data_IF_328090186287
#
_entry.id   IF_328090186287
#
_cell.length_a   1.000
_cell.length_b   1.000
_cell.length_c   1.000
_cell.angle_alpha   90.00
_cell.angle_beta   90.00
_cell.angle_gamma   90.00
#
_symmetry.space_group_name_H-M   'P 1'
#
loop_
_entity.id
_entity.type
_entity.pdbx_description
1 polymer ?
#
# COMPACT_ATOMS: atom_id res chain seq x y z
N UNK A 1 27.16 3.18 0.28
CA UNK A 1 25.88 2.66 -1.02
C UNK A 1 24.22 2.65 -0.05
N UNK A 2 23.77 3.08 -0.93
CA UNK A 2 21.73 2.87 -0.91
C UNK A 2 21.95 1.71 -1.61
N UNK A 3 21.67 0.67 -1.36
CA UNK A 3 20.92 -0.42 -1.16
C UNK A 3 19.41 -0.37 -2.17
N UNK A 4 19.21 -0.92 -3.03
CA UNK A 4 17.58 -0.69 -4.10
C UNK A 4 17.28 -1.80 -4.25
N UNK A 5 15.76 -2.19 -3.69
CA UNK A 5 15.26 -3.71 -4.04
C UNK A 5 14.06 -3.57 -4.58
N UNK A 6 14.10 -3.51 -6.05
CA UNK A 6 12.11 -3.54 -6.86
C UNK A 6 11.53 -4.49 -6.59
N UNK A 7 9.95 -4.28 -5.81
CA UNK A 7 9.07 -4.84 -5.89
C UNK A 7 7.88 -4.75 -7.00
N UNK A 8 7.17 -5.67 -7.24
CA UNK A 8 6.56 -5.43 -7.91
C UNK A 8 5.15 -6.43 -7.51
N UNK A 9 4.01 -5.89 -7.48
CA UNK A 9 2.63 -5.97 -6.70
C UNK A 9 1.78 -6.02 -7.65
N UNK A 10 1.05 -7.28 -8.17
CA UNK A 10 0.12 -8.00 -8.97
C UNK A 10 -1.46 -7.21 -8.41
N UNK A 11 -2.17 -6.28 -8.85
CA UNK A 11 -3.07 -5.61 -7.80
C UNK A 11 -4.44 -5.47 -8.68
N UNK A 12 -5.46 -5.98 -8.21
CA UNK A 12 -6.67 -5.86 -9.08
C UNK A 12 -7.25 -5.02 -8.33
N UNK A 13 -8.26 -4.30 -9.27
CA UNK A 13 -9.13 -3.28 -9.28
C UNK A 13 -8.18 -2.33 -8.16
N UNK A 14 -7.59 -1.36 -8.26
CA UNK A 14 -7.17 -0.71 -7.29
C UNK A 14 -7.85 0.29 -7.20
N UNK A 15 -8.18 0.83 -5.77
CA UNK A 15 -9.20 2.27 -5.80
C UNK A 15 -8.09 3.53 -5.95
N UNK A 16 -8.82 4.78 -6.39
CA UNK A 16 -8.50 6.03 -6.75
C UNK A 16 -8.84 6.50 -5.37
N UNK A 17 -9.24 8.14 -5.87
CA UNK A 17 -10.08 8.96 -5.19
C UNK A 17 -11.56 8.60 -4.83
N UNK A 18 -11.67 9.67 -3.45
CA UNK A 18 -13.23 9.00 -3.03
C UNK A 18 -13.76 10.77 -3.07
N UNK A 19 -14.79 10.96 -3.78
CA UNK A 19 -15.58 12.11 -3.58
C UNK A 19 -17.41 12.20 -2.79
N UNK A 20 -17.47 12.57 -1.82
CA UNK A 20 -19.02 12.70 -0.78
C UNK A 20 -19.47 13.46 -1.22
N UNK A 21 -20.59 13.43 -1.48
CA UNK A 21 -21.88 14.06 -1.40
C UNK A 21 -22.04 15.64 -0.21
N UNK A 22 -21.52 14.97 0.81
CA UNK A 22 -21.63 15.81 2.08
C UNK A 22 -20.07 16.59 2.49
N UNK A 23 -19.92 17.84 2.20
CA UNK A 23 -18.90 18.72 2.56
C UNK A 23 -18.31 18.15 3.59
N UNK A 24 -19.11 18.40 4.90
CA UNK A 24 -19.06 18.25 6.26
C UNK A 24 -17.86 17.30 7.16
N UNK A 25 -18.18 16.50 6.27
CA UNK A 25 -17.52 15.24 6.93
C UNK A 25 -16.05 14.96 5.71
N UNK A 26 -15.55 15.74 5.58
CA UNK A 26 -14.62 15.95 4.63
C UNK A 26 -12.82 15.37 5.12
N UNK A 27 -12.79 14.14 5.06
CA UNK A 27 -11.26 14.04 5.73
C UNK A 27 -11.05 13.56 4.70
N UNK A 28 -9.95 14.90 4.16
CA UNK A 28 -8.41 15.27 3.05
C UNK A 28 -7.92 13.61 3.08
N UNK A 29 -8.53 12.06 2.76
CA UNK A 29 -7.96 11.19 2.33
C UNK A 29 -7.36 11.21 1.32
N UNK A 30 -5.64 10.96 1.26
CA UNK A 30 -4.64 11.28 -0.12
C UNK A 30 -5.27 10.51 -1.05
N UNK A 31 -4.97 11.59 -1.81
CA UNK A 31 -5.52 11.68 -3.42
C UNK A 31 -4.70 10.62 -3.83
N UNK A 32 -5.19 9.63 -4.18
CA UNK A 32 -4.12 7.74 -5.02
C UNK A 32 -4.16 8.95 -6.28
N UNK A 33 -3.08 9.40 -6.80
CA UNK A 33 -2.94 10.03 -8.02
C UNK A 33 -2.13 9.51 -8.81
N UNK A 34 -3.27 9.58 -9.57
CA UNK A 34 -2.73 9.09 -10.98
C UNK A 34 -1.88 10.12 -11.58
N UNK A 35 -0.68 10.21 -11.06
CA UNK A 35 0.10 11.36 -11.75
C UNK A 35 1.52 10.62 -12.87
N UNK A 36 1.09 11.07 -13.96
CA UNK A 36 2.06 10.64 -14.94
C UNK A 36 3.16 11.35 -15.05
N UNK A 37 4.51 10.92 -14.80
CA UNK A 37 5.93 11.54 -14.66
C UNK A 37 6.54 10.88 -15.48
N UNK A 38 7.15 11.10 -16.93
CA UNK A 38 8.20 10.40 -17.88
C UNK A 38 6.93 9.45 -18.12
N UNK A 39 7.68 7.74 -18.08
CA UNK A 39 7.20 6.70 -18.77
C UNK A 39 6.30 6.22 -16.98
N UNK A 40 6.73 6.52 -15.94
CA UNK A 40 5.51 6.41 -14.81
C UNK A 40 4.67 6.87 -14.25
N UNK A 41 2.87 6.30 -14.16
CA UNK A 41 2.60 6.59 -13.59
C UNK A 41 2.15 6.29 -12.36
N UNK A 42 2.61 7.20 -11.09
CA UNK A 42 2.15 6.50 -10.04
C UNK A 42 0.49 6.98 -9.67
N UNK A 43 0.21 5.79 -8.43
CA UNK A 43 -0.81 5.17 -8.17
C UNK A 43 -0.98 4.87 -6.66
N UNK A 44 0.10 4.59 -6.13
CA UNK A 44 0.22 4.39 -4.56
C UNK A 44 1.18 5.44 -4.13
N UNK A 45 0.81 6.07 -2.74
CA UNK A 45 1.47 6.42 -1.87
C UNK A 45 2.09 5.65 -1.47
N UNK A 46 3.58 6.18 -1.02
CA UNK A 46 5.05 5.33 -0.51
C UNK A 46 4.46 4.87 0.94
N UNK A 47 3.31 5.81 1.88
CA UNK A 47 2.86 5.62 2.99
C UNK A 47 2.17 4.54 3.65
N UNK A 48 1.17 4.31 2.00
CA UNK A 48 0.04 3.13 2.19
C UNK A 48 1.06 1.79 2.31
N UNK A 49 2.07 1.77 1.13
CA UNK A 49 2.82 0.63 0.79
C UNK A 49 3.72 0.43 2.56
N UNK A 50 4.33 1.63 2.96
CA UNK A 50 4.74 1.32 4.44
C UNK A 50 4.33 0.96 5.47
N UNK A 51 3.02 1.39 5.57
CA UNK A 51 1.85 1.29 6.38
C UNK A 51 1.25 -0.35 6.22
N UNK A 52 0.73 -1.16 5.14
CA UNK A 52 1.09 -2.52 4.89
C UNK A 52 2.17 -3.05 5.11
N UNK A 53 3.21 -2.83 4.75
CA UNK A 53 4.83 -3.43 5.25
C UNK A 53 4.60 -3.49 6.68
N UNK A 54 4.33 -2.45 7.78
CA UNK A 54 4.64 -2.68 9.25
C UNK A 54 3.46 -3.26 9.71
N UNK A 55 2.11 -3.53 9.35
CA UNK A 55 1.33 -4.30 9.81
C UNK A 55 1.79 -5.64 9.58
N UNK A 56 2.11 -6.55 8.18
CA UNK A 56 2.38 -7.43 7.99
C UNK A 56 3.61 -7.76 8.90
N UNK A 57 4.87 -7.36 9.05
CA UNK A 57 6.15 -6.83 10.14
C UNK A 57 5.16 -7.68 11.50
N UNK A 58 4.12 -7.06 12.23
CA UNK A 58 3.18 -6.60 13.32
C UNK A 58 2.66 -8.46 13.67
N UNK A 59 1.82 -9.09 12.19
CA UNK A 59 1.48 -9.89 12.36
C UNK A 59 2.66 -11.04 12.37
N UNK A 60 4.04 -11.04 12.32
CA UNK A 60 5.24 -12.06 11.90
C UNK A 60 5.62 -12.02 13.42
N UNK A 61 5.21 -10.88 14.38
CA UNK A 61 5.96 -10.92 15.88
C UNK A 61 6.93 -9.72 15.99
N UNK A 62 7.48 -9.17 14.73
CA UNK A 62 8.81 -8.53 14.47
C UNK A 62 8.54 -6.86 14.63
N UNK A 63 7.70 -6.72 15.31
CA UNK A 63 7.28 -5.03 15.93
C UNK A 63 8.51 -4.66 16.15
N UNK A 64 9.73 -4.82 16.76
CA UNK A 64 10.85 -4.31 17.16
C UNK A 64 11.62 -4.07 15.73
N UNK A 65 12.15 -4.87 15.33
CA UNK A 65 12.31 -4.95 13.54
C UNK A 65 11.59 -4.29 12.83
N UNK A 66 10.34 -3.88 13.20
CA UNK A 66 9.28 -2.90 12.30
C UNK A 66 9.81 -1.37 12.45
N UNK A 67 9.79 -0.96 13.86
CA UNK A 67 10.56 0.29 14.41
C UNK A 67 12.04 0.33 13.70
N UNK A 68 12.92 -0.21 13.54
CA UNK A 68 13.92 -0.02 13.28
C UNK A 68 14.05 0.38 11.96
N UNK A 69 13.28 -0.51 11.29
CA UNK A 69 13.62 -1.08 9.46
C UNK A 69 12.38 0.51 9.01
N UNK A 70 11.76 0.66 9.58
CA UNK A 70 10.42 1.91 9.27
C UNK A 70 10.46 2.85 9.57
N UNK A 71 11.32 3.15 10.95
CA UNK A 71 11.14 4.30 11.98
C UNK A 71 9.68 4.47 12.56
N UNK A 72 9.58 5.47 13.58
CA UNK A 72 8.29 5.61 13.92
C UNK A 72 7.83 6.86 15.09
N UNK A 73 7.13 7.71 14.57
CA UNK A 73 6.57 9.35 14.44
C UNK A 73 5.43 9.66 16.11
N UNK A 74 5.39 8.15 16.68
CA UNK A 74 3.98 8.66 17.20
C UNK A 74 4.66 7.76 18.88
N UNK A 75 5.84 7.29 19.29
CA UNK A 75 6.40 7.46 20.32
C UNK A 75 7.18 8.75 21.01
N UNK A 76 7.54 8.44 22.32
CA UNK A 76 8.19 9.78 22.77
C UNK A 76 9.61 9.99 22.43
N UNK A 77 10.24 9.29 21.76
CA UNK A 77 11.24 9.52 20.63
C UNK A 77 10.88 8.98 19.18
N UNK A 78 11.25 10.45 18.40
CA UNK A 78 10.76 10.08 16.77
C UNK A 78 12.00 9.07 16.12
N UNK A 79 11.84 8.11 15.86
CA UNK A 79 12.92 7.09 15.35
C UNK A 79 13.60 7.49 13.25
N UNK A 80 14.03 7.31 12.93
CA UNK A 80 14.22 7.11 11.82
C UNK A 80 14.33 6.08 11.47
N UNK A 81 13.55 5.46 10.23
CA UNK A 81 13.70 4.50 9.47
C UNK A 81 15.37 3.71 8.63
N UNK A 82 15.61 3.03 8.43
CA UNK A 82 16.24 2.56 7.90
C UNK A 82 16.05 2.12 6.54
N UNK A 83 15.11 1.94 6.19
CA UNK A 83 14.34 2.14 4.45
C UNK A 83 13.44 3.35 4.31
N UNK A 84 13.69 3.81 2.89
CA UNK A 84 12.12 4.44 2.65
C UNK A 84 11.39 3.64 1.49
N UNK A 85 10.74 3.63 1.48
CA UNK A 85 8.72 2.95 1.30
C UNK A 85 9.05 3.96 -0.45
N UNK A 86 9.50 3.42 -1.89
CA UNK A 86 9.26 4.59 -3.08
C UNK A 86 7.57 4.79 -3.27
N UNK A 87 6.94 5.75 -3.68
CA UNK A 87 5.81 5.54 -4.50
C UNK A 87 5.67 4.28 -5.56
N UNK A 88 4.25 3.77 -5.24
CA UNK A 88 4.05 2.00 -6.73
C UNK A 88 3.84 3.15 -7.86
N UNK A 89 3.73 2.44 -8.91
CA UNK A 89 3.62 3.24 -10.29
C UNK A 89 3.31 2.01 -10.87
N UNK A 90 2.37 2.35 -11.89
CA UNK A 90 2.17 1.71 -13.43
C UNK A 90 2.97 1.67 -14.74
N UNK A 91 3.54 1.59 -15.35
CA UNK A 91 4.41 1.57 -16.43
C UNK A 91 3.21 1.79 -17.94
N UNK A 92 1.88 1.53 -17.60
CA UNK A 92 0.53 1.19 -18.43
C UNK A 92 -0.01 2.69 -18.53
N UNK A 93 -0.74 3.11 -19.24
CA UNK A 93 -2.39 4.06 -19.08
C UNK A 93 -3.30 3.15 -18.71
N UNK A 94 -4.07 3.66 -18.14
CA UNK A 94 -5.49 2.89 -17.89
C UNK A 94 -6.55 3.82 -17.54
N UNK A 95 -7.41 3.29 -17.81
CA UNK A 95 -8.86 4.48 -18.19
C UNK A 95 -9.30 3.97 -16.53
N UNK A 96 -9.79 5.46 -15.97
CA UNK A 96 -10.26 5.23 -14.49
C UNK A 96 -11.78 5.49 -14.45
N UNK A 97 -12.15 4.42 -13.69
CA UNK A 97 -13.89 4.43 -14.02
C UNK A 97 -14.31 5.12 -12.07
N UNK A 98 -15.51 5.76 -12.35
CA UNK A 98 -15.97 6.11 -11.29
C UNK A 98 -17.13 4.79 -10.74
N UNK A 99 -17.31 4.85 -9.20
CA UNK A 99 -18.39 3.84 -9.25
C UNK A 99 -19.05 4.50 -8.25
N UNK A 100 -19.98 4.53 -7.86
CA UNK A 100 -21.46 4.88 -6.99
C UNK A 100 -21.56 3.93 -5.72
N UNK A 101 -21.67 4.59 -4.42
CA UNK A 101 -21.87 3.24 -3.15
C UNK A 101 -22.62 4.34 -2.64
N UNK A 102 -23.46 3.54 -1.45
CA UNK A 102 -24.26 4.21 -0.35
C UNK A 102 -23.72 3.25 0.63
N UNK A 103 -24.37 4.29 1.46
CA UNK A 103 -24.09 3.31 3.27
C UNK A 103 -25.36 3.58 4.21
N UNK A 104 -25.63 2.26 4.49
CA UNK A 104 -26.94 1.89 5.19
C UNK A 104 -26.82 1.59 6.15
N UNK A 105 -27.52 2.29 7.01
CA UNK A 105 -27.77 2.19 8.45
C UNK A 105 -27.89 0.61 8.95
N UNK A 106 -27.27 0.12 9.69
CA UNK A 106 -27.74 -1.77 9.90
C UNK A 106 -28.53 -2.01 10.97
N UNK A 107 -28.99 -1.29 11.58
CA UNK A 107 -29.99 -1.28 12.51
C UNK A 107 -31.52 -0.94 11.56
N UNK A 108 -31.55 0.23 11.06
CA UNK A 108 -33.06 0.47 10.30
C UNK A 108 -32.78 -0.18 8.70
N UNK A 109 -31.76 -0.69 7.84
CA UNK A 109 -31.91 -1.54 6.93
C UNK A 109 -31.92 -0.10 6.02
N UNK A 110 -31.98 1.02 6.07
CA UNK A 110 -32.40 2.08 4.79
C UNK A 110 -31.32 2.74 5.15
N UNK A 111 -30.88 3.62 3.40
CA UNK A 111 -30.10 3.93 3.08
C UNK A 111 -29.48 5.72 4.25
N UNK A 112 -28.44 5.69 4.32
CA UNK A 112 -28.10 7.26 5.59
C UNK A 112 -28.64 8.44 4.54
N UNK A 113 -29.14 9.29 5.11
CA UNK A 113 -28.68 10.59 4.63
C UNK A 113 -27.81 11.50 3.89
N UNK A 114 -27.63 11.54 2.61
CA UNK A 114 -25.96 12.17 2.26
C UNK A 114 -25.09 10.51 2.04
N UNK A 115 -26.23 9.54 1.98
CA UNK A 115 -24.66 8.25 1.81
C UNK A 115 -24.53 8.16 0.54
N UNK A 116 -24.06 8.95 -0.50
CA UNK A 116 -24.29 8.96 -1.71
C UNK A 116 -22.32 8.87 -2.06
N UNK A 117 -21.79 8.07 -2.16
CA UNK A 117 -20.62 8.77 -2.35
C UNK A 117 -20.03 8.21 -3.91
N UNK A 118 -19.01 8.93 -4.64
CA UNK A 118 -18.54 8.34 -5.79
C UNK A 118 -16.97 8.02 -5.31
N UNK A 119 -16.32 6.49 -5.74
CA UNK A 119 -14.71 6.27 -6.09
C UNK A 119 -14.29 6.19 -7.24
N UNK A 120 -13.38 6.66 -7.21
CA UNK A 120 -12.70 6.21 -8.83
C UNK A 120 -12.03 4.85 -8.25
N UNK A 121 -11.48 4.43 -9.91
CA UNK A 121 -10.65 3.25 -9.81
C UNK A 121 -10.26 3.10 -10.60
N UNK A 122 -8.65 2.10 -10.74
CA UNK A 122 -8.48 1.80 -11.79
C UNK A 122 -8.78 0.30 -12.17
N UNK A 123 -9.26 0.04 -13.11
CA UNK A 123 -10.07 -1.35 -12.69
C UNK A 123 -9.27 -2.67 -13.69
N UNK A 124 -9.41 -3.49 -13.35
CA UNK A 124 -8.95 -4.84 -13.74
C UNK A 124 -7.27 -4.88 -12.99
N UNK A 125 -5.94 -5.53 -13.74
CA UNK A 125 -5.08 -6.14 -12.79
C UNK A 125 -4.01 -5.52 -13.26
N UNK A 126 -3.29 -4.98 -12.15
CA UNK A 126 -2.30 -3.99 -12.45
C UNK A 126 -1.46 -4.41 -12.21
N UNK A 127 -0.28 -4.43 -12.55
CA UNK A 127 1.42 -4.51 -12.22
C UNK A 127 1.91 -2.93 -11.98
N UNK A 128 1.90 -3.11 -9.94
CA UNK A 128 2.38 -2.30 -9.26
C UNK A 128 3.66 -2.29 -8.86
N UNK A 129 4.50 -1.98 -9.45
CA UNK A 129 6.18 -1.44 -9.18
C UNK A 129 6.41 -0.68 -7.89
N UNK A 130 7.48 -0.86 -6.85
CA UNK A 130 7.21 0.41 -5.78
C UNK A 130 9.16 0.06 -5.91
N UNK A 131 9.94 1.19 -5.18
CA UNK A 131 11.48 0.65 -4.79
C UNK A 131 11.44 0.53 -3.14
N UNK A 132 11.92 -0.40 -2.20
CA UNK A 132 12.63 -0.17 -1.21
C UNK A 132 13.67 0.23 -1.28
N UNK A 133 14.47 1.56 -0.27
CA UNK A 133 15.84 1.86 -0.77
C UNK A 133 16.59 2.19 0.88
N UNK A 134 17.10 1.06 0.74
CA UNK A 134 18.28 1.29 2.36
C UNK A 134 19.08 2.86 2.40
N UNK A 135 19.01 2.91 3.68
CA UNK A 135 19.45 4.60 4.10
C UNK A 135 21.00 4.12 4.85
N UNK A 136 20.82 3.06 5.41
CA UNK A 136 21.77 2.26 5.59
C UNK A 136 21.51 0.74 6.58
N UNK A 137 23.01 0.31 6.58
CA UNK A 137 22.93 -1.64 6.63
C UNK A 137 21.98 -1.97 7.56
N UNK A 138 21.13 -3.05 7.00
CA UNK A 138 20.26 -3.83 7.24
C UNK A 138 20.89 -5.41 7.84
N UNK A 139 20.46 -5.79 9.10
CA UNK A 139 21.00 -7.09 9.59
C UNK A 139 20.25 -7.99 8.61
N UNK A 140 21.05 -8.97 8.92
CA UNK A 140 20.35 -10.29 8.05
C UNK A 140 18.88 -10.60 8.61
N UNK A 141 17.95 -10.85 9.75
CA UNK A 141 17.26 -11.09 10.44
C UNK A 141 16.36 -9.48 10.06
N UNK A 142 16.65 -8.56 9.57
CA UNK A 142 15.55 -7.46 9.44
C UNK A 142 15.78 -7.45 8.22
N UNK A 143 16.69 -7.82 6.96
CA UNK A 143 16.57 -7.97 5.66
C UNK A 143 15.13 -9.15 5.42
N UNK A 144 15.48 -10.47 6.35
CA UNK A 144 14.99 -11.66 6.18
C UNK A 144 13.31 -11.33 6.99
N UNK A 145 13.31 -10.23 7.56
CA UNK A 145 11.84 -9.80 7.83
C UNK A 145 11.31 -8.87 7.21
N UNK A 146 11.74 -8.24 6.47
CA UNK A 146 11.54 -7.22 5.39
C UNK A 146 11.08 -8.07 4.23
N UNK A 147 11.64 -8.95 3.45
CA UNK A 147 10.74 -9.79 2.46
C UNK A 147 10.08 -10.63 2.94
N UNK A 148 10.03 -11.06 4.22
CA UNK A 148 8.66 -12.09 4.71
C UNK A 148 7.34 -10.93 4.75
N UNK A 149 7.50 -9.65 5.23
CA UNK A 149 6.61 -8.87 5.40
C UNK A 149 5.99 -8.39 3.96
N UNK A 150 6.73 -8.45 3.53
CA UNK A 150 6.40 -7.98 1.55
C UNK A 150 5.66 -9.02 0.74
N UNK A 151 6.26 -10.15 1.24
CA UNK A 151 5.75 -11.53 0.44
C UNK A 151 4.17 -11.56 0.90
N UNK A 152 4.15 -11.46 2.27
CA UNK A 152 2.81 -11.37 2.85
C UNK A 152 2.02 -10.38 2.31
N UNK A 153 1.95 -9.33 2.00
CA UNK A 153 0.98 -8.57 0.98
C UNK A 153 0.31 -9.37 -0.23
N UNK A 154 0.56 -10.28 -0.49
CA UNK A 154 -0.68 -11.78 -1.20
C UNK A 154 -1.53 -11.87 -0.88
N UNK A 155 -1.59 -11.78 0.56
CA UNK A 155 -2.97 -12.25 1.48
C UNK A 155 -3.45 -10.69 1.78
N UNK A 156 -3.26 -9.61 0.95
CA UNK A 156 -3.33 -8.22 1.85
C UNK A 156 -4.22 -7.55 0.62
N UNK A 157 -5.19 -6.31 1.59
CA UNK A 157 -5.48 -5.67 0.40
C UNK A 157 -5.05 -4.20 0.58
N UNK A 158 -5.10 -3.45 -0.44
CA UNK A 158 -4.51 -2.19 -0.62
C UNK A 158 -5.51 -1.16 -0.73
N UNK A 159 -5.94 -0.43 0.36
CA UNK A 159 -6.69 0.76 1.11
C UNK A 159 -7.85 0.29 1.30
N UNK A 160 -8.59 1.21 0.98
CA UNK A 160 -10.03 0.69 1.58
C UNK A 160 -10.96 -0.17 0.50
N UNK A 161 -11.59 -0.80 1.06
CA UNK A 161 -12.72 -1.90 -0.09
C UNK A 161 -12.66 -3.07 -0.48
N UNK A 162 -11.34 -3.67 0.46
CA UNK A 162 -11.49 -5.04 0.17
C UNK A 162 -12.50 -6.59 0.49
N UNK A 163 -13.02 -6.16 1.26
CA UNK A 163 -14.15 -7.02 1.60
C UNK A 163 -15.43 -6.67 -0.22
N UNK A 164 -15.15 -5.97 -0.56
CA UNK A 164 -15.83 -5.33 -2.11
C UNK A 164 -14.79 -5.91 -3.23
N UNK A 165 -13.88 -6.23 -2.98
CA UNK A 165 -13.13 -7.08 -3.84
C UNK A 165 -12.40 -5.38 -4.94
N UNK A 166 -11.76 -4.58 -4.03
CA UNK A 166 -11.00 -3.61 -4.50
C UNK A 166 -9.47 -3.64 -4.14
N UNK A 167 -8.44 -3.55 -4.60
CA UNK A 167 -7.32 -3.00 -4.15
C UNK A 167 -6.62 -4.68 -3.63
N UNK A 168 -7.17 -5.88 -3.97
CA UNK A 168 -6.62 -6.76 -4.21
C UNK A 168 -5.10 -7.64 -4.47
N UNK A 169 -4.24 -7.85 -3.80
CA UNK A 169 -2.71 -8.30 -4.23
C UNK A 169 -2.81 -9.92 -4.56
N UNK A 170 -2.76 -9.98 -5.33
CA UNK A 170 -2.65 -11.78 -6.05
C UNK A 170 -1.68 -12.40 -6.55
N UNK A 171 -0.33 -11.69 -6.77
CA UNK A 171 0.81 -12.04 -6.31
C UNK A 171 2.05 -10.84 -6.45
N UNK A 172 2.98 -11.20 -5.13
CA UNK A 172 4.07 -10.50 -5.15
C UNK A 172 5.75 -10.79 -5.78
N UNK A 173 6.34 -10.22 -6.83
CA UNK A 173 7.06 -10.13 -7.20
C UNK A 173 8.41 -9.47 -6.17
N UNK A 174 9.19 -10.25 -5.49
CA UNK A 174 10.36 -9.76 -4.61
C UNK A 174 12.04 -9.47 -5.56
N UNK A 175 12.49 -8.52 -5.55
CA UNK A 175 13.55 -8.47 -6.20
C UNK A 175 14.69 -9.65 -5.21
N UNK A 176 15.52 -10.01 -6.16
CA UNK A 176 16.13 -11.29 -6.39
C UNK A 176 17.36 -11.48 -4.97
N UNK A 177 17.56 -10.23 -4.62
CA UNK A 177 18.13 -10.07 -3.55
C UNK A 177 17.68 -10.39 -2.45
N UNK A 178 16.44 -10.35 -2.14
CA UNK A 178 15.31 -10.60 -0.94
C UNK A 178 15.01 -12.17 -0.97
N UNK A 179 14.94 -12.42 -2.16
CA UNK A 179 14.61 -13.88 -2.55
C UNK A 179 15.74 -14.89 -2.27
N UNK A 180 17.07 -14.29 -2.40
CA UNK A 180 18.35 -15.27 -2.16
C UNK A 180 17.95 -15.33 -0.56
N UNK A 181 17.50 -13.81 0.17
CA UNK A 181 17.81 -13.85 2.09
C UNK A 181 16.72 -15.20 2.19
N UNK A 182 15.36 -14.99 2.05
CA UNK A 182 14.30 -15.69 2.18
C UNK A 182 14.70 -17.08 2.04
N UNK A 183 15.58 -17.85 0.69
CA UNK A 183 15.93 -18.76 0.93
C UNK A 183 17.26 -19.49 1.44
N UNK A 184 17.69 -18.61 2.35
CA UNK A 184 18.75 -18.95 3.01
C UNK A 184 18.76 -19.41 4.49
N UNK A 185 18.70 -21.17 4.62
CA UNK A 185 18.16 -21.70 5.96
C UNK A 185 19.25 -21.17 6.96
#
# INVERSE_FOLDING_TARGET
>A
MSTKYLITLKVNNLRGHVQSGNEENYNADLKALYLKVGDKIYVLPGSSLKGLIRRNMKILGLGNSAVSILGSEFKQESKMGKVVIGWGYINQERNRVFRHGIKVNEELGIVEKGALYLYEMLPGQLDVSFEVISLSTLSEDELKGLAKAINLMKFSTIGWGGSKGLGIVEEVKLDDKLVSILNKK
#
